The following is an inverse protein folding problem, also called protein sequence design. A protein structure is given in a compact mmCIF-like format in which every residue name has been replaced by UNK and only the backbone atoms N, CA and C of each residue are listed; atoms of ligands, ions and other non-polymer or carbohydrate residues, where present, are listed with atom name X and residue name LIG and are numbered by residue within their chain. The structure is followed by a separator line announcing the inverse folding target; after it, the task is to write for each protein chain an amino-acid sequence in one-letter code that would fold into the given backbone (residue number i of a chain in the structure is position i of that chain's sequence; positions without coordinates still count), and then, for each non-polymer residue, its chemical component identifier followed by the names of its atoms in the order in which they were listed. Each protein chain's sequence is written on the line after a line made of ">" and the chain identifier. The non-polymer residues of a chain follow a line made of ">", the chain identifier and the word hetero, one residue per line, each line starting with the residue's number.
data_IF_958261753557
#
_entry.id   IF_958261753557
#
_cell.length_a   1.000
_cell.length_b   1.000
_cell.length_c   1.000
_cell.angle_alpha   90.00
_cell.angle_beta   90.00
_cell.angle_gamma   90.00
#
_symmetry.space_group_name_H-M   'P 1'
#
loop_
_entity.id
_entity.type
_entity.pdbx_description
1 polymer ?
#
# COMPACT_ATOMS: atom_id res chain seq x y z
N UNK A 1 67.45 -4.24 -50.32
CA UNK A 1 66.13 -3.27 -49.66
C UNK A 1 64.95 -4.36 -50.24
N UNK A 2 64.03 -5.34 -49.54
CA UNK A 2 63.14 -5.50 -49.21
C UNK A 2 62.74 -6.12 -47.61
N UNK A 3 63.01 -5.55 -46.83
CA UNK A 3 62.35 -6.80 -45.66
C UNK A 3 61.51 -5.06 -44.79
N UNK A 4 60.42 -5.05 -45.07
CA UNK A 4 59.04 -4.60 -44.82
C UNK A 4 57.86 -4.78 -44.74
N UNK A 5 57.46 -6.25 -45.32
CA UNK A 5 56.07 -6.23 -45.42
C UNK A 5 55.56 -7.52 -44.55
N UNK A 6 56.61 -8.54 -43.98
CA UNK A 6 56.24 -9.38 -42.94
C UNK A 6 55.90 -9.11 -41.84
N UNK A 7 56.65 -7.84 -41.40
CA UNK A 7 56.40 -7.50 -39.82
C UNK A 7 55.19 -6.47 -39.43
N UNK A 8 54.63 -6.10 -40.87
CA UNK A 8 53.51 -4.79 -40.71
C UNK A 8 52.29 -6.00 -40.60
N UNK A 9 52.15 -7.02 -41.43
CA UNK A 9 51.24 -8.09 -41.47
C UNK A 9 50.95 -8.40 -40.15
N UNK A 10 52.07 -8.67 -39.10
CA UNK A 10 51.57 -9.04 -38.07
C UNK A 10 51.40 -8.19 -37.06
N UNK A 11 52.14 -7.20 -36.72
CA UNK A 11 51.41 -6.13 -36.13
C UNK A 11 50.18 -5.39 -36.21
N UNK A 12 49.61 -5.35 -37.66
CA UNK A 12 47.85 -5.29 -38.28
C UNK A 12 47.57 -6.25 -37.30
N UNK A 13 47.73 -7.32 -37.95
CA UNK A 13 47.12 -8.80 -37.18
C UNK A 13 46.65 -9.15 -35.60
N UNK A 14 47.57 -8.82 -34.55
CA UNK A 14 48.16 -8.50 -33.58
C UNK A 14 47.07 -7.15 -32.79
N UNK A 15 47.36 -5.98 -33.50
CA UNK A 15 46.51 -4.73 -33.44
C UNK A 15 44.62 -4.97 -33.55
N UNK A 16 44.15 -5.90 -34.64
CA UNK A 16 42.88 -5.91 -34.71
C UNK A 16 42.50 -7.11 -33.82
N UNK A 17 43.40 -8.26 -33.76
CA UNK A 17 42.69 -9.22 -32.89
C UNK A 17 42.58 -8.25 -30.97
N UNK A 18 43.68 -7.71 -31.05
CA UNK A 18 43.25 -6.54 -29.42
C UNK A 18 42.12 -5.83 -29.62
N UNK A 19 41.99 -5.53 -30.85
CA UNK A 19 40.55 -4.18 -30.94
C UNK A 19 39.47 -5.34 -30.87
N UNK A 20 38.94 -6.21 -31.35
CA UNK A 20 38.60 -8.02 -31.09
C UNK A 20 38.35 -7.87 -29.59
N UNK A 21 39.09 -8.09 -29.00
CA UNK A 21 38.91 -8.72 -28.07
C UNK A 21 38.98 -7.52 -27.05
N UNK A 22 39.11 -5.76 -26.80
CA UNK A 22 38.49 -5.17 -26.37
C UNK A 22 37.01 -5.05 -26.61
N UNK A 23 36.47 -4.93 -27.62
CA UNK A 23 35.13 -4.97 -27.90
C UNK A 23 34.31 -5.95 -27.07
N UNK A 24 35.05 -7.19 -27.47
CA UNK A 24 34.14 -8.09 -26.92
C UNK A 24 33.89 -7.96 -25.48
N UNK A 25 35.36 -7.83 -24.65
CA UNK A 25 34.90 -7.69 -22.82
C UNK A 25 34.19 -6.47 -22.93
N UNK A 26 34.17 -5.85 -23.83
CA UNK A 26 33.04 -4.40 -22.90
C UNK A 26 31.99 -4.63 -23.81
N UNK A 27 31.78 -5.43 -24.71
CA UNK A 27 29.83 -5.79 -25.00
C UNK A 27 29.76 -6.77 -23.77
N UNK A 28 30.52 -7.72 -23.33
CA UNK A 28 30.14 -8.78 -21.87
C UNK A 28 29.56 -7.63 -21.15
N UNK A 29 30.35 -6.81 -20.58
CA UNK A 29 30.56 -5.90 -19.72
C UNK A 29 29.00 -4.95 -19.35
N UNK A 30 28.54 -4.71 -21.01
CA UNK A 30 27.43 -3.97 -20.86
C UNK A 30 26.17 -4.90 -20.88
N UNK A 31 26.41 -6.26 -21.13
CA UNK A 31 25.56 -7.06 -21.47
C UNK A 31 25.34 -7.58 -19.91
N UNK A 32 26.10 -7.70 -19.04
CA UNK A 32 26.18 -8.10 -17.73
C UNK A 32 25.79 -6.97 -16.82
N UNK A 33 25.84 -5.99 -16.95
CA UNK A 33 25.17 -4.86 -16.75
C UNK A 33 23.46 -4.38 -16.74
N UNK A 34 23.04 -5.18 -17.97
CA UNK A 34 21.91 -4.69 -18.44
C UNK A 34 20.90 -6.13 -18.12
N UNK A 35 21.42 -7.41 -17.68
CA UNK A 35 20.90 -8.57 -17.29
C UNK A 35 20.22 -8.33 -16.02
N UNK A 36 20.78 -7.14 -15.23
CA UNK A 36 20.52 -7.37 -13.70
C UNK A 36 19.20 -6.48 -13.51
N UNK A 37 18.29 -7.56 -14.68
CA UNK A 37 16.61 -6.97 -14.20
C UNK A 37 16.27 -7.56 -12.48
N UNK A 38 16.87 -6.81 -11.47
CA UNK A 38 15.90 -7.66 -9.94
C UNK A 38 14.72 -7.25 -9.87
N UNK A 39 14.06 -8.77 -10.18
CA UNK A 39 12.88 -9.56 -10.07
C UNK A 39 12.43 -9.34 -8.49
N UNK A 40 11.53 -8.09 -8.22
CA UNK A 40 10.64 -7.86 -6.87
C UNK A 40 9.53 -8.83 -7.08
N UNK A 41 9.38 -9.64 -6.31
CA UNK A 41 7.98 -10.74 -6.02
C UNK A 41 7.58 -10.11 -5.01
N UNK A 42 6.54 -8.92 -5.19
CA UNK A 42 5.65 -8.93 -3.99
C UNK A 42 4.29 -10.31 -4.05
N UNK A 43 4.32 -10.68 -2.65
CA UNK A 43 3.36 -11.98 -2.25
C UNK A 43 1.76 -11.26 -2.76
N UNK A 44 1.21 -11.34 -3.52
CA UNK A 44 -0.10 -10.99 -3.57
C UNK A 44 -0.74 -11.66 -2.70
N UNK A 45 -1.83 -10.01 -1.81
CA UNK A 45 -2.07 -10.16 -0.23
C UNK A 45 -3.59 -9.74 -0.88
N UNK A 46 -4.53 -10.32 -1.00
CA UNK A 46 -5.70 -9.45 -1.21
C UNK A 46 -6.63 -8.79 0.20
N UNK A 47 -7.37 -8.03 0.14
CA UNK A 47 -7.99 -7.34 1.28
C UNK A 47 -8.32 -8.33 2.61
N UNK A 48 -8.76 -9.03 1.87
CA UNK A 48 -9.35 -10.56 2.90
C UNK A 48 -8.68 -11.23 3.49
N UNK A 49 -7.59 -10.87 3.33
CA UNK A 49 -6.34 -12.03 4.36
C UNK A 49 -5.77 -11.37 5.08
N UNK A 50 -6.00 -9.75 5.00
CA UNK A 50 -5.54 -9.34 6.25
C UNK A 50 -6.59 -9.19 7.82
N UNK A 51 -5.95 -9.04 9.14
CA UNK A 51 -6.83 -9.56 10.57
C UNK A 51 -7.64 -8.41 10.64
N UNK A 52 -9.10 -8.88 11.61
CA UNK A 52 -10.07 -7.71 11.45
C UNK A 52 -9.38 -6.65 12.19
N UNK A 53 -8.01 -6.45 12.52
CA UNK A 53 -7.86 -5.08 12.94
C UNK A 53 -6.91 -4.65 11.91
N UNK A 54 -6.73 -4.84 10.62
CA UNK A 54 -5.67 -4.98 10.02
C UNK A 54 -7.15 -4.08 8.65
N UNK A 55 -6.18 -2.65 8.17
CA UNK A 55 -6.34 -2.97 6.63
C UNK A 55 -5.30 -3.37 5.68
N UNK A 56 -6.06 -3.38 4.37
CA UNK A 56 -4.82 -3.28 3.09
C UNK A 56 -4.54 -2.03 2.59
N UNK A 57 -3.12 -1.77 2.79
CA UNK A 57 -2.56 -0.41 2.20
C UNK A 57 -2.45 -0.58 0.93
N UNK A 58 -3.04 -0.53 -0.27
CA UNK A 58 -3.32 -0.38 -1.60
C UNK A 58 -1.49 0.23 -2.26
N UNK A 59 -1.03 1.05 -1.42
CA UNK A 59 0.15 2.05 -1.65
C UNK A 59 1.25 1.30 -1.38
N UNK A 60 1.03 0.89 -0.69
CA UNK A 60 2.39 0.05 0.02
C UNK A 60 2.14 -1.77 -0.26
N UNK A 61 0.67 -2.37 -0.77
CA UNK A 61 0.85 -3.64 -1.16
C UNK A 61 0.71 -4.53 -0.02
N UNK A 62 0.39 -4.05 1.24
CA UNK A 62 0.37 -4.54 2.46
C UNK A 62 -0.36 -4.46 3.91
N UNK A 63 -0.60 -5.64 4.90
CA UNK A 63 -1.38 -5.43 5.78
C UNK A 63 -0.70 -4.69 6.76
N UNK A 64 -1.98 -3.40 7.12
CA UNK A 64 -1.13 -2.52 8.13
C UNK A 64 -2.67 -2.52 9.21
N UNK A 65 -1.95 -2.43 10.31
CA UNK A 65 -3.06 -2.49 11.85
C UNK A 65 -3.44 -0.96 11.91
N UNK A 66 -4.66 -0.94 12.16
CA UNK A 66 -5.70 0.03 12.25
C UNK A 66 -4.90 0.44 13.87
N UNK A 67 -5.16 1.91 13.84
CA UNK A 67 -5.04 2.65 15.06
C UNK A 67 -5.83 1.94 16.52
N UNK A 68 -5.80 3.45 17.16
CA UNK A 68 -6.33 2.66 18.59
C UNK A 68 -8.00 3.27 18.61
N UNK A 69 -8.49 2.58 19.11
CA UNK A 69 -10.66 2.39 18.68
C UNK A 69 -10.83 2.21 17.77
N UNK A 70 -9.82 1.88 16.65
CA UNK A 70 -10.17 1.30 15.01
C UNK A 70 -10.86 0.44 15.00
N UNK A 71 -11.50 0.16 13.99
CA UNK A 71 -11.55 -1.35 13.20
C UNK A 71 -11.22 -1.27 11.77
N UNK A 72 -11.51 -2.33 10.46
CA UNK A 72 -11.01 -2.28 9.38
C UNK A 72 -12.84 -2.19 8.98
N UNK A 73 -12.93 -1.35 8.32
CA UNK A 73 -13.93 -1.24 7.02
C UNK A 73 -14.57 -2.28 6.50
N UNK A 74 -15.92 -2.32 6.27
CA UNK A 74 -16.54 -3.82 5.49
C UNK A 74 -15.90 -3.96 4.33
N UNK A 75 -14.83 -3.41 3.08
CA UNK A 75 -14.20 -3.47 2.21
C UNK A 75 -12.51 -3.78 2.22
N UNK A 76 -12.28 -4.17 3.35
CA UNK A 76 -10.90 -4.50 4.19
C UNK A 76 -9.83 -3.50 3.81
N UNK A 77 -10.06 -2.46 3.60
CA UNK A 77 -9.15 -1.31 2.75
C UNK A 77 -8.76 0.33 3.49
N UNK A 78 -9.53 -0.10 4.58
CA UNK A 78 -9.43 1.41 5.28
C UNK A 78 -10.16 0.73 6.93
N UNK A 79 -9.54 1.82 7.76
CA UNK A 79 -9.71 1.89 9.34
C UNK A 79 -11.29 2.50 9.69
N UNK A 80 -11.78 2.30 10.34
CA UNK A 80 -12.68 3.36 10.78
C UNK A 80 -13.15 3.37 12.02
N UNK A 81 -13.16 4.10 12.88
CA UNK A 81 -13.74 4.27 14.05
C UNK A 81 -14.66 2.82 15.03
N UNK A 82 -14.29 2.59 16.00
CA UNK A 82 -15.32 1.40 16.50
C UNK A 82 -16.94 2.23 17.35
N UNK A 83 -17.57 1.15 17.03
CA UNK A 83 -18.98 1.64 17.24
C UNK A 83 -18.87 2.67 18.42
N UNK A 84 -19.38 3.63 18.53
CA UNK A 84 -19.89 4.57 19.95
C UNK A 84 -18.74 5.03 20.02
N UNK A 85 -17.72 5.63 19.25
CA UNK A 85 -16.38 6.78 19.48
C UNK A 85 -16.85 7.38 17.45
N UNK A 86 -16.57 8.76 18.36
CA UNK A 86 -16.64 9.79 17.22
C UNK A 86 -15.17 9.82 16.59
N UNK A 87 -15.10 10.36 15.10
CA UNK A 87 -14.32 10.98 14.42
C UNK A 87 -13.90 12.22 15.10
N UNK A 88 -12.32 12.55 15.24
CA UNK A 88 -11.72 13.85 15.32
C UNK A 88 -11.41 14.88 14.42
N UNK A 89 -10.50 13.76 13.99
CA UNK A 89 -9.57 13.71 12.26
C UNK A 89 -9.53 12.67 11.40
N UNK A 90 -9.16 12.59 10.35
CA UNK A 90 -9.00 11.92 9.60
C UNK A 90 -7.58 12.42 8.99
N UNK A 91 -6.63 11.90 8.93
CA UNK A 91 -5.04 11.25 8.79
C UNK A 91 -4.96 10.58 7.53
N UNK A 92 -5.91 9.66 7.35
CA UNK A 92 -6.02 8.42 6.62
C UNK A 92 -5.34 7.48 7.23
N UNK A 93 -5.18 6.56 7.08
CA UNK A 93 -4.73 5.15 7.47
C UNK A 93 -5.14 5.28 8.91
N UNK A 94 -4.12 4.60 9.81
CA UNK A 94 -3.91 4.46 11.00
C UNK A 94 -4.12 5.97 11.68
N UNK A 95 -4.25 6.64 11.03
CA UNK A 95 -3.55 7.89 11.61
C UNK A 95 -4.88 8.56 11.65
N UNK A 96 -5.83 7.89 11.79
CA UNK A 96 -7.58 8.65 12.17
C UNK A 96 -7.79 8.78 13.78
N UNK A 97 -8.03 9.76 14.28
CA UNK A 97 -8.26 10.10 15.68
C UNK A 97 -9.78 9.93 16.32
N UNK A 98 -10.01 8.91 17.12
CA UNK A 98 -11.63 8.12 17.37
C UNK A 98 -11.28 8.78 18.83
N UNK A 99 -12.54 9.09 18.98
CA UNK A 99 -12.95 9.86 20.84
C UNK A 99 -13.90 8.92 21.18
N UNK A 100 -14.23 8.38 22.43
CA UNK A 100 -15.51 7.69 22.99
C UNK A 100 -16.63 8.75 23.30
N UNK A 101 -17.84 8.44 22.78
CA UNK A 101 -19.25 9.27 22.81
C UNK A 101 -19.11 9.14 24.34
N UNK A 102 -19.68 10.09 24.44
CA UNK A 102 -20.49 10.86 26.41
C UNK A 102 -21.32 9.70 26.49
N UNK A 103 -21.21 9.39 27.47
CA UNK A 103 -22.41 7.77 28.12
C UNK A 103 -24.30 8.64 27.88
N UNK A 104 -24.28 9.51 27.43
CA UNK A 104 -25.45 10.27 27.25
C UNK A 104 -26.01 10.49 25.86
N UNK A 105 -24.74 10.29 25.12
CA UNK A 105 -24.73 10.58 23.15
C UNK A 105 -24.31 9.26 23.03
N UNK A 106 -24.95 7.64 23.07
CA UNK A 106 -24.33 6.49 22.90
C UNK A 106 -23.40 6.17 21.42
N UNK A 107 -24.65 7.29 20.59
CA UNK A 107 -24.83 7.15 18.95
C UNK A 107 -24.17 7.62 17.84
N UNK A 108 -23.37 7.45 17.22
CA UNK A 108 -22.77 8.06 15.74
C UNK A 108 -23.33 7.93 14.92
N UNK A 109 -23.10 9.14 14.26
CA UNK A 109 -23.97 10.12 12.62
C UNK A 109 -23.79 8.81 11.67
N UNK A 110 -24.07 8.58 10.62
CA UNK A 110 -23.53 7.61 9.64
C UNK A 110 -22.50 7.87 8.82
N UNK A 111 -21.80 9.71 9.01
CA UNK A 111 -20.68 10.11 8.68
C UNK A 111 -19.39 9.25 9.74
N UNK A 112 -20.49 9.57 10.79
CA UNK A 112 -18.92 9.04 11.55
C UNK A 112 -18.38 10.21 12.78
N UNK A 113 -18.47 11.71 12.04
CA UNK A 113 -18.23 13.01 12.93
C UNK A 113 -18.64 13.39 13.92
N UNK A 114 -20.05 12.88 14.55
CA UNK A 114 -20.74 13.75 15.69
C UNK A 114 -21.08 12.26 16.68
N UNK A 115 -21.40 12.75 17.73
CA UNK A 115 -21.88 11.54 18.80
C UNK A 115 -23.36 12.33 19.01
N UNK A 116 -24.27 11.33 18.75
CA UNK A 116 -25.90 12.08 18.78
C UNK A 116 -26.59 10.73 19.96
N UNK A 117 -27.53 10.97 20.27
CA UNK A 117 -28.40 10.73 21.16
C UNK A 117 -29.63 9.94 20.03
N UNK A 118 -29.86 8.28 20.81
CA UNK A 118 -30.56 7.73 20.12
C UNK A 118 -31.94 7.38 20.46
N UNK A 119 -33.35 7.85 20.09
CA UNK A 119 -34.31 7.49 21.42
C UNK A 119 -34.76 5.97 21.90
N UNK A 120 -34.73 5.15 20.72
CA UNK A 120 -35.03 4.06 21.11
C UNK A 120 -33.60 2.90 21.38
N UNK A 121 -32.49 3.60 21.54
CA UNK A 121 -31.30 3.15 21.85
C UNK A 121 -30.33 2.76 20.52
N UNK A 122 -29.64 1.55 21.15
CA UNK A 122 -28.83 1.39 19.97
C UNK A 122 -28.71 -0.08 19.68
N UNK A 123 -28.63 -0.67 18.39
CA UNK A 123 -28.31 -1.75 17.78
C UNK A 123 -27.19 -2.66 18.21
N UNK A 124 -26.86 -3.70 18.56
CA UNK A 124 -25.75 -4.42 18.69
C UNK A 124 -24.24 -4.27 18.01
N UNK A 125 -24.58 -2.87 16.88
CA UNK A 125 -23.35 -2.65 16.06
C UNK A 125 -23.06 -1.30 16.07
N UNK A 126 -24.03 -0.98 16.81
CA UNK A 126 -23.77 0.54 17.55
C UNK A 126 -24.31 1.54 16.40
N UNK A 127 -25.83 1.43 16.04
CA UNK A 127 -26.09 2.41 15.37
C UNK A 127 -27.46 2.68 15.95
N UNK A 128 -28.26 4.16 15.80
CA UNK A 128 -29.58 4.23 16.58
C UNK A 128 -30.67 2.88 15.78
N UNK A 129 -30.98 2.57 16.91
CA UNK A 129 -32.44 1.88 16.12
C UNK A 129 -33.74 2.50 16.08
N UNK A 130 -34.40 2.22 14.92
CA UNK A 130 -35.21 2.83 14.38
C UNK A 130 -36.83 1.90 14.43
N UNK A 131 -37.81 1.77 14.93
CA UNK A 131 -38.57 0.80 14.92
C UNK A 131 -39.32 1.23 13.32
N UNK A 132 -40.03 0.07 13.32
CA UNK A 132 -41.26 0.49 12.02
C UNK A 132 -41.80 1.28 12.06
N UNK A 133 -42.14 2.44 10.84
CA UNK A 133 -42.95 3.22 10.29
C UNK A 133 -42.19 4.48 11.42
N UNK A 134 -40.89 4.65 11.65
CA UNK A 134 -39.43 5.96 12.06
C UNK A 134 -38.73 6.32 10.67
N UNK A 135 -38.71 7.68 10.44
CA UNK A 135 -37.94 7.83 9.06
C UNK A 135 -36.54 8.45 10.22
N UNK A 136 -35.08 7.94 10.09
CA UNK A 136 -33.72 8.33 9.73
C UNK A 136 -33.82 9.43 9.24
N UNK A 137 -34.15 11.02 9.71
CA UNK A 137 -33.70 12.31 8.71
C UNK A 137 -32.20 12.19 8.50
N UNK A 138 -31.87 11.78 7.72
CA UNK A 138 -30.51 12.24 7.24
C UNK A 138 -30.34 14.27 7.20
N UNK A 139 -29.27 14.59 8.34
CA UNK A 139 -29.31 15.93 8.85
C UNK A 139 -28.25 15.92 7.75
#
# INVERSE_FOLDING_TARGET
>A
MVTGCRGAWVAMAAWFAFSIATATVFLLLVLSRVSQAQVFFFPFRQPETCGHNEYFDISALSCVPCGANQRQDARGTSCVCLPGFQMISNNGGPNIICKKCPENMKGVTEDGWNCISCPAGLTAEGKCHCPTGHILGKK
#
